data_IF_018180963723
#
_entry.id   IF_018180963723
#
_cell.length_a   1.000
_cell.length_b   1.000
_cell.length_c   1.000
_cell.angle_alpha   90.00
_cell.angle_beta   90.00
_cell.angle_gamma   90.00
#
_symmetry.space_group_name_H-M   'P 1'
#
loop_
_entity.id
_entity.type
_entity.pdbx_description
1 polymer ?
#
# COMPACT_ATOMS: atom_id res chain seq x y z
N UNK A 1 -15.91 3.78 -0.20
CA UNK A 1 -15.19 4.18 0.77
C UNK A 1 -15.18 3.22 1.97
N UNK A 2 -16.40 2.56 2.09
CA UNK A 2 -16.49 1.99 3.44
C UNK A 2 -16.33 0.39 3.48
N UNK A 3 -15.35 -0.02 1.99
CA UNK A 3 -15.15 -1.20 1.85
C UNK A 3 -14.49 -2.34 2.79
N UNK A 4 -13.44 -2.05 3.99
CA UNK A 4 -13.17 -2.88 4.80
C UNK A 4 -14.33 -2.84 5.60
N UNK A 5 -15.53 -1.47 6.00
CA UNK A 5 -16.52 -2.36 7.25
C UNK A 5 -17.02 -3.05 6.47
N UNK A 6 -17.62 -3.65 5.22
CA UNK A 6 -18.36 -4.58 4.52
C UNK A 6 -17.54 -5.76 4.72
N UNK A 7 -16.75 -5.67 4.21
CA UNK A 7 -15.44 -7.24 4.39
C UNK A 7 -15.27 -7.40 5.87
N UNK A 8 -15.23 -6.57 6.31
CA UNK A 8 -14.94 -7.30 8.16
C UNK A 8 -16.44 -7.61 8.33
N UNK A 9 -17.77 -7.29 8.32
CA UNK A 9 -19.15 -8.06 8.80
C UNK A 9 -19.39 -8.60 8.18
N UNK A 10 -18.74 -9.09 6.65
CA UNK A 10 -18.52 -10.52 5.97
C UNK A 10 -17.90 -11.92 6.51
N UNK A 11 -16.58 -11.67 6.82
CA UNK A 11 -15.77 -12.31 6.87
C UNK A 11 -15.15 -11.92 8.22
N UNK A 12 -15.71 -11.47 9.13
CA UNK A 12 -15.85 -11.30 10.54
C UNK A 12 -13.68 -10.89 11.32
N UNK A 13 -14.18 -11.06 12.24
CA UNK A 13 -12.88 -10.65 12.74
C UNK A 13 -11.45 -11.45 12.24
N UNK A 14 -11.30 -12.34 11.98
CA UNK A 14 -10.56 -13.09 11.33
C UNK A 14 -10.28 -12.62 9.28
N UNK A 15 -11.22 -12.49 8.93
CA UNK A 15 -11.02 -11.48 7.65
C UNK A 15 -10.43 -10.54 7.53
N UNK A 16 -10.85 -9.52 8.64
CA UNK A 16 -10.43 -8.09 9.05
C UNK A 16 -8.74 -8.00 9.37
N UNK A 17 -8.34 -9.42 10.14
CA UNK A 17 -7.00 -9.55 10.30
C UNK A 17 -6.24 -9.58 9.66
N UNK A 18 -6.71 -10.75 8.80
CA UNK A 18 -6.45 -11.30 7.32
C UNK A 18 -5.77 -9.77 6.52
N UNK A 19 -7.02 -9.24 5.90
CA UNK A 19 -6.24 -7.94 5.06
C UNK A 19 -5.32 -6.98 5.99
N UNK A 20 -5.15 -6.66 7.52
CA UNK A 20 -4.38 -5.99 7.54
C UNK A 20 -3.24 -6.60 7.31
N UNK A 21 -3.26 -8.04 7.91
CA UNK A 21 -2.18 -8.26 8.12
C UNK A 21 -1.60 -8.87 6.76
N UNK A 22 -2.00 -8.83 5.53
CA UNK A 22 -1.57 -8.31 3.90
C UNK A 22 -1.21 -7.47 3.82
N UNK A 23 -1.75 -5.81 4.08
CA UNK A 23 -0.89 -4.97 3.86
C UNK A 23 -0.19 -4.93 4.89
N UNK A 24 0.14 -4.79 5.94
CA UNK A 24 1.58 -5.45 7.03
C UNK A 24 2.40 -5.61 6.16
N UNK A 25 2.46 -7.18 5.50
CA UNK A 25 3.51 -8.11 4.43
C UNK A 25 3.83 -6.84 3.39
N UNK A 26 3.01 -6.18 2.86
CA UNK A 26 3.43 -5.26 1.45
C UNK A 26 3.83 -4.04 1.73
N UNK A 27 3.40 -3.41 2.78
CA UNK A 27 4.30 -2.27 3.05
C UNK A 27 5.63 -2.64 4.05
N UNK A 28 5.87 -3.83 4.43
CA UNK A 28 6.72 -4.07 5.18
C UNK A 28 8.20 -4.61 3.58
N UNK A 29 7.44 -5.27 2.85
CA UNK A 29 7.87 -5.94 1.67
C UNK A 29 9.04 -4.43 0.57
N UNK A 30 8.07 -3.19 1.12
CA UNK A 30 8.43 -2.22 0.08
C UNK A 30 9.24 -1.28 0.57
N UNK A 31 9.16 -1.04 2.33
CA UNK A 31 10.11 -0.48 3.01
C UNK A 31 11.23 -1.42 3.01
N UNK A 32 11.54 -2.63 2.74
CA UNK A 32 12.72 -3.32 2.93
C UNK A 32 13.05 -2.77 1.16
N UNK A 33 12.79 -2.82 0.34
CA UNK A 33 12.89 -2.35 -1.03
C UNK A 33 14.08 -0.79 -0.77
N UNK A 34 12.68 0.22 -0.39
CA UNK A 34 13.32 1.51 -0.23
C UNK A 34 14.81 1.69 0.59
N UNK A 35 15.07 0.83 1.54
CA UNK A 35 15.94 0.30 2.27
C UNK A 35 17.48 0.06 1.33
N UNK A 36 17.14 -0.94 0.76
CA UNK A 36 17.80 -1.37 -0.53
C UNK A 36 17.91 -0.78 -1.86
N UNK A 37 17.50 0.05 -1.57
CA UNK A 37 17.65 1.08 -3.03
C UNK A 37 19.16 1.23 -3.21
N UNK A 38 20.08 1.42 -4.60
CA UNK A 38 21.05 1.69 -4.55
C UNK A 38 21.58 3.15 -4.78
N UNK A 39 20.17 4.01 -5.50
CA UNK A 39 20.62 5.33 -5.78
C UNK A 39 19.51 5.94 -4.66
N UNK A 40 20.14 7.16 -3.90
CA UNK A 40 19.17 7.73 -3.00
C UNK A 40 17.90 8.08 -3.40
N UNK A 41 17.73 8.73 -5.05
CA UNK A 41 16.58 9.06 -6.21
C UNK A 41 15.36 8.03 -6.07
N UNK A 42 16.31 6.64 -6.22
CA UNK A 42 15.27 5.82 -5.89
C UNK A 42 14.49 5.46 -4.47
N UNK A 43 15.41 5.63 -3.32
CA UNK A 43 15.30 5.15 -1.81
C UNK A 43 14.41 6.16 -1.61
N UNK A 44 14.10 7.86 -2.12
CA UNK A 44 13.32 8.85 -1.69
C UNK A 44 11.64 8.63 -2.37
N UNK A 45 11.52 8.08 -3.86
CA UNK A 45 10.88 7.55 -4.38
C UNK A 45 9.95 6.54 -4.00
N UNK A 46 10.59 5.75 -3.50
CA UNK A 46 9.77 4.21 -2.93
C UNK A 46 9.40 4.52 -1.57
N UNK A 47 10.47 5.05 -0.89
CA UNK A 47 9.58 5.82 0.63
C UNK A 47 8.50 6.81 0.88
N UNK A 48 8.48 7.66 -0.67
CA UNK A 48 7.01 8.41 -0.85
C UNK A 48 6.01 7.50 -1.18
N UNK A 49 6.13 6.39 -2.23
CA UNK A 49 4.97 5.41 -2.42
C UNK A 49 5.03 4.58 -1.00
N UNK A 50 5.68 3.84 -0.49
CA UNK A 50 5.39 3.55 1.06
C UNK A 50 4.66 4.15 1.79
N UNK A 51 4.67 5.33 2.07
CA UNK A 51 4.22 6.07 2.47
C UNK A 51 2.57 6.51 2.22
N UNK A 52 2.78 6.79 0.56
CA UNK A 52 1.14 7.00 0.14
C UNK A 52 0.02 5.70 0.16
N UNK A 53 0.64 4.78 0.56
CA UNK A 53 0.06 3.33 0.99
C UNK A 53 -0.79 3.23 2.57
N UNK A 54 0.76 3.72 3.22
CA UNK A 54 0.73 3.47 4.45
C UNK A 54 -0.48 4.30 5.07
N UNK A 55 -0.28 5.87 4.51
CA UNK A 55 -1.48 6.89 4.67
C UNK A 55 -2.67 6.70 4.31
N UNK A 56 -2.89 5.99 3.46
CA UNK A 56 -4.58 5.46 2.49
C UNK A 56 -4.64 4.31 3.34
N UNK A 57 -3.96 3.28 3.93
CA UNK A 57 -4.19 2.18 4.38
C UNK A 57 -4.65 3.00 6.18
N UNK A 58 -4.01 3.75 6.53
CA UNK A 58 -4.24 4.13 7.76
C UNK A 58 -5.74 4.93 7.69
N UNK A 59 -5.88 5.84 6.53
CA UNK A 59 -7.25 6.60 7.05
C UNK A 59 -8.50 5.72 6.64
N UNK A 60 -8.71 4.59 5.84
CA UNK A 60 -9.13 4.25 5.30
C UNK A 60 -9.96 3.30 6.40
N UNK A 61 -9.04 2.22 7.08
CA UNK A 61 -9.48 2.00 8.32
C UNK A 61 -9.53 2.69 9.72
N UNK A 62 -9.08 3.84 9.92
CA UNK A 62 -9.18 4.70 11.06
C UNK A 62 -10.40 5.60 10.65
N UNK A 63 -10.95 5.89 9.09
CA UNK A 63 -12.03 6.57 9.21
C UNK A 63 -13.77 5.33 9.99
N UNK A 64 -13.71 3.95 9.06
CA UNK A 64 -14.31 2.66 9.90
C UNK A 64 -14.18 2.77 11.33
N UNK A 65 -13.31 2.94 11.83
CA UNK A 65 -13.21 3.01 13.41
C UNK A 65 -13.72 3.93 13.99
N UNK A 66 -13.49 5.00 13.34
CA UNK A 66 -14.25 6.52 13.80
C UNK A 66 -13.22 6.94 14.38
N UNK A 67 -12.00 7.04 14.35
CA UNK A 67 -10.41 7.41 14.75
C UNK A 67 -10.05 9.05 14.35
N UNK A 68 -10.16 8.75 12.47
CA UNK A 68 -10.40 9.91 11.78
C UNK A 68 -11.35 10.19 10.74
N UNK A 69 -11.11 11.58 10.67
CA UNK A 69 -12.20 11.83 9.96
C UNK A 69 -12.44 10.99 8.44
N UNK A 70 -14.20 10.79 8.15
CA UNK A 70 -14.17 10.85 6.55
C UNK A 70 -13.50 11.09 5.46
N UNK A 71 -12.74 10.68 5.05
CA UNK A 71 -11.98 11.68 3.55
C UNK A 71 -12.39 11.15 2.30
N UNK A 72 -13.24 9.40 2.47
CA UNK A 72 -13.71 9.09 1.05
C UNK A 72 -12.38 8.23 0.45
N UNK A 73 -11.12 8.09 1.02
CA UNK A 73 -9.88 7.92 0.04
C UNK A 73 -9.82 5.88 0.32
N UNK A 74 -9.91 5.44 -1.18
CA UNK A 74 -9.71 4.40 -1.50
C UNK A 74 -8.72 3.23 -0.96
N UNK A 75 -9.32 2.28 -0.03
CA UNK A 75 -8.09 1.37 -0.09
C UNK A 75 -7.31 0.99 -1.03
N UNK A 76 -5.82 0.65 -1.42
CA UNK A 76 -5.58 0.62 -2.33
C UNK A 76 -5.54 -1.00 -2.47
N UNK A 77 -5.85 -1.33 -4.00
CA UNK A 77 -5.88 -2.75 -4.54
C UNK A 77 -7.43 -2.98 -4.28
N UNK A 78 -7.90 -2.84 -3.48
CA UNK A 78 -9.60 -3.48 -3.24
C UNK A 78 -10.57 -2.74 -3.25
N UNK A 79 -10.33 -1.38 -3.29
CA UNK A 79 -11.75 -0.80 -3.29
C UNK A 79 -11.95 -0.77 -5.10
N UNK A 80 -13.12 -0.08 -5.19
CA UNK A 80 -13.34 -0.32 -6.40
C UNK A 80 -13.54 1.13 -7.04
N UNK A 81 -12.05 1.39 -7.67
CA UNK A 81 -11.68 2.69 -8.58
C UNK A 81 -11.15 2.08 -9.76
N UNK A 82 -11.37 2.26 -10.94
CA UNK A 82 -10.63 1.74 -11.79
C UNK A 82 -9.42 2.94 -12.22
N UNK A 83 -9.17 4.10 -11.73
CA UNK A 83 -8.30 4.99 -12.06
C UNK A 83 -7.16 4.38 -10.61
N UNK A 84 -7.98 4.67 -9.61
CA UNK A 84 -7.11 4.17 -8.31
C UNK A 84 -5.95 2.98 -8.58
N UNK A 85 -7.00 1.80 -8.82
CA UNK A 85 -6.24 0.58 -9.32
C UNK A 85 -5.16 0.76 -10.20
N UNK A 86 -5.25 1.64 -11.57
CA UNK A 86 -4.20 1.74 -12.25
C UNK A 86 -2.51 2.66 -11.50
N UNK A 87 -3.29 3.99 -10.99
CA UNK A 87 -2.21 4.42 -10.19
C UNK A 87 -1.51 3.28 -9.02
N UNK A 88 -2.06 2.21 -8.24
CA UNK A 88 -1.79 1.66 -7.14
C UNK A 88 -0.71 0.40 -8.30
N UNK A 89 -1.37 -0.20 -9.46
CA UNK A 89 -0.41 -0.68 -9.89
C UNK A 89 0.55 -0.16 -10.83
N UNK A 90 0.47 1.12 -11.44
CA UNK A 90 1.83 1.71 -11.25
C UNK A 90 3.00 2.19 -10.70
N UNK A 91 2.44 2.50 -9.22
CA UNK A 91 3.52 2.66 -7.97
C UNK A 91 4.06 1.41 -7.54
N UNK A 92 3.09 -0.06 -7.86
CA UNK A 92 4.26 -1.22 -7.59
C UNK A 92 5.19 -1.24 -9.00
N UNK A 93 4.60 -1.07 -10.01
CA UNK A 93 5.95 -0.85 -10.92
C UNK A 93 6.99 0.07 -10.86
N UNK A 94 6.88 1.17 -10.26
CA UNK A 94 7.94 1.70 -9.99
C UNK A 94 8.57 1.42 -8.81
N UNK A 95 8.25 1.09 -8.04
CA UNK A 95 9.23 0.01 -7.01
C UNK A 95 10.02 -1.45 -7.38
N UNK A 96 9.34 -1.75 -8.38
CA UNK A 96 9.94 -3.33 -8.78
C UNK A 96 11.09 -3.05 -9.70
N UNK A 97 10.66 -1.57 -10.30
CA UNK A 97 11.53 -1.12 -11.30
C UNK A 97 12.82 -0.92 -10.34
N UNK A 98 12.76 0.30 -9.33
CA UNK A 98 14.12 0.15 -8.05
C UNK A 98 14.59 -1.26 -7.83
N UNK A 99 13.76 -1.89 -7.60
CA UNK A 99 14.63 -3.10 -6.49
C UNK A 99 15.43 -4.24 -7.98
N UNK A 100 15.02 -4.34 -9.60
CA UNK A 100 15.09 -4.59 -10.14
C UNK A 100 16.73 -3.62 -10.70
N UNK A 101 16.55 -2.54 -10.61
CA UNK A 101 17.85 -1.70 -10.62
C UNK A 101 18.77 -1.94 -10.15
N UNK A 102 18.99 -2.12 -8.33
CA UNK A 102 19.75 -2.33 -7.63
C UNK A 102 20.88 -3.26 -7.90
N UNK A 103 20.37 -4.47 -8.42
CA UNK A 103 21.44 -5.10 -8.96
C UNK A 103 22.50 -4.75 -10.33
N UNK A 104 23.37 -4.58 -10.13
CA UNK A 104 24.61 -4.34 -11.08
C UNK A 104 24.42 -5.29 -11.81
N UNK A 105 23.68 -5.20 -13.11
CA UNK A 105 23.80 -5.83 -14.44
C UNK A 105 25.92 -6.19 -14.67
N UNK A 106 25.93 -7.43 -13.98
CA UNK A 106 27.74 -7.55 -14.71
C UNK A 106 27.36 -8.84 -16.17
N UNK A 107 27.13 -7.82 -16.98
CA UNK A 107 27.72 -8.20 -17.95
C UNK A 107 29.21 -7.62 -18.63
#
# INVERSE_FOLDING_TARGET
DFIFSVLSEELGFIGSFGIIFFYFLMIWHEIKISLQAKDKTGCLIATGIVSMFLFHVMENIGMNLGIMPVAGIPLPFISFGGTAMVANLSAIGIISNIWIHHQKIMF
#
